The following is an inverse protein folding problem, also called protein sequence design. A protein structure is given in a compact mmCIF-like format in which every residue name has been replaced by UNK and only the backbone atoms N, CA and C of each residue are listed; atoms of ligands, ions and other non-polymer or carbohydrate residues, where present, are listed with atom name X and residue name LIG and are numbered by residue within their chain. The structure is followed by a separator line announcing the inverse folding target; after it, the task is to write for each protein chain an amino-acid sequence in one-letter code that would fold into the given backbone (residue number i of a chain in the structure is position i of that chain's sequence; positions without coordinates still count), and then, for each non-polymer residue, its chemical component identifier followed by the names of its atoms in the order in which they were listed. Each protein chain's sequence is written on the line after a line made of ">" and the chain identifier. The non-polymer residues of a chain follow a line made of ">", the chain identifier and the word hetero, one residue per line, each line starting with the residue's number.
data_IF_211968213778
#
_entry.id   IF_211968213778
#
_cell.length_a   1.000
_cell.length_b   1.000
_cell.length_c   1.000
_cell.angle_alpha   90.00
_cell.angle_beta   90.00
_cell.angle_gamma   90.00
#
_symmetry.space_group_name_H-M   'P 1'
#
loop_
_entity.id
_entity.type
_entity.pdbx_description
1 polymer ?
#
# COMPACT_ATOMS: atom_id res chain seq x y z
N UNK A 1 7.32 -4.90 1.39
CA UNK A 1 7.71 -3.51 1.25
C UNK A 1 7.22 -3.13 -0.21
N UNK A 2 7.14 -2.03 -0.63
CA UNK A 2 6.74 -1.40 -2.06
C UNK A 2 7.28 -0.07 -2.30
N UNK A 3 8.33 0.09 -3.74
CA UNK A 3 9.13 1.05 -3.86
C UNK A 3 8.53 1.86 -4.83
N UNK A 4 8.76 3.69 -4.86
CA UNK A 4 8.18 4.61 -5.76
C UNK A 4 9.17 5.31 -5.74
N UNK A 5 10.26 5.26 -6.85
CA UNK A 5 11.41 6.59 -7.32
C UNK A 5 12.27 6.09 -5.82
N UNK A 6 12.75 7.11 -5.11
CA UNK A 6 13.54 6.89 -4.28
C UNK A 6 13.05 6.69 -2.88
N UNK A 7 11.70 6.19 -2.45
CA UNK A 7 10.93 6.01 -1.63
C UNK A 7 10.42 4.39 -1.08
N UNK A 8 10.43 4.02 -0.15
CA UNK A 8 10.10 3.41 0.36
C UNK A 8 9.11 2.89 1.10
N UNK A 9 8.13 2.37 1.37
CA UNK A 9 6.84 2.01 1.87
C UNK A 9 7.04 1.10 2.36
N UNK A 10 6.96 0.78 3.95
CA UNK A 10 7.30 -0.58 5.04
C UNK A 10 5.83 -0.80 5.35
N UNK A 11 5.04 -2.00 4.47
CA UNK A 11 4.05 -2.48 5.24
C UNK A 11 4.02 -3.65 6.25
N UNK A 12 3.65 -3.21 7.41
CA UNK A 12 4.26 -4.49 8.91
C UNK A 12 3.84 -5.58 8.25
N UNK A 13 4.16 -6.43 8.18
CA UNK A 13 3.63 -8.10 8.16
C UNK A 13 2.75 -8.07 9.36
N UNK A 14 0.93 -8.69 8.93
CA UNK A 14 0.21 -9.70 9.55
C UNK A 14 0.38 -10.78 9.45
N UNK A 15 0.59 -12.10 10.48
CA UNK A 15 0.51 -12.54 9.77
C UNK A 15 -1.40 -13.57 9.62
N UNK A 16 -1.58 -14.00 9.03
CA UNK A 16 -3.05 -14.52 8.50
C UNK A 16 -3.46 -15.44 9.79
N UNK A 17 -4.14 -15.21 10.84
CA UNK A 17 -4.49 -15.84 11.49
C UNK A 17 -5.80 -16.36 10.64
N UNK A 18 -5.88 -17.74 11.26
CA UNK A 18 -6.99 -18.65 10.28
C UNK A 18 -8.22 -18.47 10.44
N UNK A 19 -8.93 -17.60 9.86
CA UNK A 19 -10.41 -17.09 9.99
C UNK A 19 -10.79 -16.89 8.30
N UNK A 20 -11.17 -17.86 7.72
CA UNK A 20 -11.99 -17.82 6.80
C UNK A 20 -13.02 -16.62 6.45
N UNK A 21 -13.35 -16.07 5.49
CA UNK A 21 -14.49 -15.18 4.60
C UNK A 21 -14.68 -13.99 5.75
N UNK A 22 -13.88 -12.89 5.37
CA UNK A 22 -14.53 -11.69 5.10
C UNK A 22 -13.97 -10.60 4.82
N UNK A 23 -13.47 -11.08 3.30
CA UNK A 23 -13.91 -9.27 2.49
C UNK A 23 -14.30 -8.04 3.31
N UNK A 24 -13.76 -7.02 3.74
CA UNK A 24 -14.31 -5.95 4.66
C UNK A 24 -13.73 -5.59 5.75
N UNK A 25 -12.33 -6.49 5.57
CA UNK A 25 -11.55 -5.04 7.07
C UNK A 25 -10.13 -4.77 5.98
N UNK A 26 -10.25 -3.83 5.65
CA UNK A 26 -9.24 -2.34 5.59
C UNK A 26 -8.96 -2.23 6.93
N UNK A 27 -8.14 -2.83 7.45
CA UNK A 27 -7.31 -2.34 8.44
C UNK A 27 -6.15 -1.37 7.87
N UNK A 28 -6.83 0.21 8.57
CA UNK A 28 -5.91 0.77 8.48
C UNK A 28 -4.63 0.10 8.71
N UNK A 29 -3.42 0.37 7.69
CA UNK A 29 -1.93 0.19 8.01
C UNK A 29 -1.77 1.34 8.23
N UNK A 30 -1.04 1.75 9.54
CA UNK A 30 0.78 2.46 9.68
C UNK A 30 1.54 1.77 8.92
N UNK A 31 2.28 2.91 7.75
CA UNK A 31 3.22 2.53 6.90
C UNK A 31 4.34 3.28 7.17
N UNK A 32 5.36 2.88 6.99
CA UNK A 32 6.54 3.82 7.48
C UNK A 32 7.19 4.23 6.02
N UNK A 33 7.65 5.11 5.94
CA UNK A 33 8.03 5.60 4.31
C UNK A 33 9.62 6.47 4.79
N UNK A 34 10.33 6.10 4.37
CA UNK A 34 11.65 5.80 4.02
C UNK A 34 12.16 6.81 2.56
N UNK A 35 13.35 7.69 2.69
CA UNK A 35 13.85 8.31 1.75
C UNK A 35 14.94 7.19 1.47
N UNK A 36 15.47 6.72 0.13
CA UNK A 36 16.51 6.04 -0.06
C UNK A 36 18.10 6.70 -0.21
N UNK A 37 18.06 7.69 -0.81
CA UNK A 37 18.99 8.88 -1.04
C UNK A 37 19.92 9.03 0.06
N UNK A 38 18.74 9.93 1.07
CA UNK A 38 19.00 10.06 2.37
C UNK A 38 19.41 9.01 2.98
N UNK A 39 18.80 7.83 3.15
CA UNK A 39 18.91 6.78 4.37
C UNK A 39 18.04 6.67 5.69
N UNK A 40 16.88 8.25 5.14
CA UNK A 40 16.50 8.82 6.23
C UNK A 40 15.35 8.41 6.15
N UNK A 41 14.38 8.27 7.64
CA UNK A 41 12.67 8.16 8.15
C UNK A 41 12.17 9.51 7.01
N UNK A 42 11.21 9.41 6.89
CA UNK A 42 10.25 10.21 5.98
C UNK A 42 9.22 10.81 7.01
N UNK A 43 8.36 9.73 7.39
CA UNK A 43 6.57 9.62 8.04
C UNK A 43 5.99 8.33 7.61
N UNK A 44 5.28 8.28 9.16
CA UNK A 44 4.21 6.94 9.41
C UNK A 44 3.17 7.73 8.56
N UNK A 45 2.59 7.02 8.05
CA UNK A 45 1.10 6.85 7.17
C UNK A 45 -0.03 6.09 7.00
N UNK A 46 -1.45 6.31 7.11
CA UNK A 46 -2.64 5.38 7.09
C UNK A 46 -2.60 4.85 6.02
N UNK A 47 -2.37 3.58 5.39
CA UNK A 47 -3.09 2.97 4.42
C UNK A 47 -4.48 1.89 4.23
N UNK A 48 -5.50 2.01 3.89
CA UNK A 48 -6.78 1.44 4.08
C UNK A 48 -6.17 -0.23 3.46
N UNK A 49 -5.29 -0.41 2.42
CA UNK A 49 -5.18 -1.17 1.97
C UNK A 49 -3.24 -1.41 1.39
N UNK A 50 -3.33 -3.08 1.43
CA UNK A 50 -1.55 -3.14 0.91
C UNK A 50 -1.22 -2.85 -0.51
N UNK A 51 -1.08 -1.89 -1.00
CA UNK A 51 -1.34 -1.79 -2.73
C UNK A 51 -0.63 -2.71 -3.37
N UNK A 52 -0.94 -3.57 -4.26
CA UNK A 52 -0.22 -4.51 -5.31
C UNK A 52 0.94 -3.76 -5.69
N UNK A 53 0.72 -2.49 -6.29
CA UNK A 53 1.97 -1.81 -6.83
C UNK A 53 2.11 -0.46 -6.00
N UNK A 54 2.86 0.30 -5.69
CA UNK A 54 2.67 1.92 -5.93
C UNK A 54 4.18 2.46 -6.84
N UNK A 55 3.45 3.26 -7.92
CA UNK A 55 4.40 3.89 -8.52
C UNK A 55 3.76 5.12 -9.13
N UNK A 56 4.60 6.28 -10.01
CA UNK A 56 4.33 7.47 -10.05
C UNK A 56 3.14 8.13 -9.18
N UNK A 57 3.98 8.16 -8.25
CA UNK A 57 2.86 8.72 -7.14
C UNK A 57 1.55 8.06 -6.95
N UNK A 58 1.20 6.64 -7.37
CA UNK A 58 0.09 5.86 -7.40
C UNK A 58 0.04 4.53 -6.88
N UNK A 59 -0.72 4.76 -5.49
CA UNK A 59 -1.42 3.29 -4.75
C UNK A 59 -2.27 2.37 -5.56
N UNK A 60 -1.92 1.15 -6.52
CA UNK A 60 -3.06 0.06 -7.15
C UNK A 60 -3.36 -0.90 -6.13
N UNK A 61 -4.69 -0.72 -6.31
CA UNK A 61 -5.49 -2.32 -5.47
C UNK A 61 -5.79 -3.18 -6.76
N UNK A 62 -6.07 -4.52 -6.71
CA UNK A 62 -6.02 -5.42 -7.33
C UNK A 62 -7.27 -5.90 -6.59
N UNK A 63 -8.93 -6.16 -6.89
CA UNK A 63 -9.22 -6.75 -6.93
C UNK A 63 -10.08 -7.88 -7.71
N UNK A 64 -10.12 -8.93 -7.29
CA UNK A 64 -9.98 -10.51 -8.10
C UNK A 64 -11.64 -10.25 -7.93
N UNK A 65 -12.41 -10.52 -9.17
CA UNK A 65 -13.73 -10.66 -8.92
C UNK A 65 -13.55 -12.55 -9.52
N UNK A 66 -13.58 -12.99 -8.71
CA UNK A 66 -13.73 -14.70 -8.56
C UNK A 66 -12.97 -15.12 -9.90
N UNK A 67 -13.56 -16.86 -10.68
CA UNK A 67 -12.83 -17.33 -11.63
C UNK A 67 -13.50 -16.74 -12.82
N UNK A 68 -14.83 -15.73 -13.12
CA UNK A 68 -15.71 -15.50 -14.08
C UNK A 68 -15.42 -13.88 -14.07
N UNK A 69 -14.91 -13.04 -13.83
CA UNK A 69 -15.33 -11.64 -13.08
C UNK A 69 -13.58 -11.08 -14.19
N UNK A 70 -13.60 -10.43 -15.00
CA UNK A 70 -12.56 -9.52 -15.26
C UNK A 70 -11.81 -8.65 -13.69
N UNK A 71 -10.57 -8.47 -13.44
CA UNK A 71 -9.66 -8.50 -12.44
C UNK A 71 -9.99 -6.62 -12.54
N UNK A 72 -10.82 -6.19 -11.05
CA UNK A 72 -10.54 -4.51 -11.30
C UNK A 72 -9.57 -3.77 -10.46
N UNK A 73 -8.97 -3.17 -11.20
CA UNK A 73 -7.73 -2.25 -10.71
C UNK A 73 -8.50 -0.83 -10.66
N UNK A 74 -8.22 -0.48 -8.83
CA UNK A 74 -8.21 0.81 -8.36
C UNK A 74 -7.19 1.49 -8.11
N UNK A 75 -7.12 2.69 -9.04
CA UNK A 75 -5.97 3.71 -8.57
C UNK A 75 -6.31 4.70 -7.55
N UNK A 76 -5.58 4.93 -6.70
CA UNK A 76 -5.29 6.02 -5.62
C UNK A 76 -3.85 7.22 -5.74
N UNK A 77 -4.48 7.99 -6.36
CA UNK A 77 -2.93 9.01 -6.10
C UNK A 77 -2.74 9.56 -4.15
N UNK A 78 -1.68 9.06 -4.16
CA UNK A 78 -0.79 9.45 -2.74
C UNK A 78 -0.63 10.78 -3.10
N UNK A 79 -0.91 11.51 -1.69
CA UNK A 79 0.03 12.52 -0.69
C UNK A 79 0.99 13.28 -1.27
N UNK A 80 1.05 14.18 -1.53
CA UNK A 80 2.91 14.46 -2.13
C UNK A 80 2.93 14.32 -0.48
N UNK A 81 2.78 14.79 0.35
CA UNK A 81 2.95 15.07 2.19
C UNK A 81 3.79 13.97 2.17
N UNK A 82 3.62 12.73 1.85
CA UNK A 82 3.99 11.59 2.17
C UNK A 82 5.36 11.11 1.51
N UNK A 83 5.46 11.86 0.69
CA UNK A 83 6.90 12.20 0.54
C UNK A 83 7.99 13.03 0.93
N UNK A 84 7.71 13.85 1.71
CA UNK A 84 8.32 14.93 2.29
C UNK A 84 8.18 16.17 1.43
N UNK A 85 7.27 16.06 0.55
CA UNK A 85 7.05 17.56 -0.49
C UNK A 85 6.36 18.32 0.26
#
# INVERSE_FOLDING_TARGET
>A
MKVDGNHVFLFPYEEKDNQEESSEKLKDRRVDVFNLDAGTYVTSVIFPFIPYVIRNDYAYEMRYGGREEFTIINKYKIDPAVYGK
#
